data_IF_799620128269
#
_entry.id   IF_799620128269
#
_cell.length_a   1.000
_cell.length_b   1.000
_cell.length_c   1.000
_cell.angle_alpha   90.00
_cell.angle_beta   90.00
_cell.angle_gamma   90.00
#
_symmetry.space_group_name_H-M   'P 1'
#
loop_
_entity.id
_entity.type
_entity.pdbx_description
1 polymer ?
#
# COMPACT_ATOMS: atom_id res chain seq x y z
N UNK A 1 37.35 2.24 -5.29
CA UNK A 1 37.41 3.09 -6.19
C UNK A 1 38.33 3.10 -6.96
N UNK A 2 38.54 3.07 -8.37
CA UNK A 2 39.30 2.99 -9.50
C UNK A 2 40.02 4.04 -9.46
N UNK A 3 39.94 5.14 -8.89
CA UNK A 3 40.39 6.46 -9.03
C UNK A 3 39.99 7.70 -7.74
N UNK A 4 40.84 8.16 -7.37
CA UNK A 4 40.25 9.85 -6.67
C UNK A 4 38.75 10.22 -7.54
N UNK A 5 37.70 10.23 -6.51
CA UNK A 5 36.03 9.97 -7.13
C UNK A 5 36.01 11.80 -7.03
N UNK A 6 35.59 12.71 -8.00
CA UNK A 6 35.24 13.99 -8.04
C UNK A 6 34.25 13.81 -7.41
N UNK A 7 33.65 15.14 -6.71
CA UNK A 7 32.78 15.41 -5.83
C UNK A 7 31.01 14.81 -6.88
N UNK A 8 31.02 15.49 -8.27
CA UNK A 8 29.91 15.07 -9.19
C UNK A 8 29.61 13.80 -9.00
N UNK A 9 31.11 12.77 -9.16
CA UNK A 9 30.79 11.33 -9.18
C UNK A 9 30.25 10.57 -7.63
N UNK A 10 30.70 11.05 -6.65
CA UNK A 10 30.19 10.42 -5.63
C UNK A 10 28.71 11.04 -5.28
N UNK A 11 28.20 12.16 -5.94
CA UNK A 11 26.55 12.30 -6.29
C UNK A 11 26.08 11.07 -6.70
N UNK A 12 26.68 11.16 -7.95
CA UNK A 12 26.32 10.57 -9.29
C UNK A 12 25.68 8.69 -8.44
N UNK A 13 27.08 8.15 -7.94
CA UNK A 13 26.94 6.95 -7.30
C UNK A 13 26.59 6.99 -5.97
N UNK A 14 25.89 7.98 -5.10
CA UNK A 14 25.19 7.56 -4.41
C UNK A 14 23.65 7.64 -4.85
N UNK A 15 23.28 8.41 -6.18
CA UNK A 15 21.73 7.88 -6.89
C UNK A 15 21.89 6.57 -7.00
N UNK A 16 22.73 6.30 -7.91
CA UNK A 16 23.07 4.89 -8.42
C UNK A 16 22.77 3.83 -7.19
N UNK A 17 23.56 3.97 -5.75
CA UNK A 17 23.23 2.92 -4.89
C UNK A 17 21.98 3.36 -4.40
N UNK A 18 21.32 4.77 -4.42
CA UNK A 18 20.14 4.50 -3.84
C UNK A 18 18.91 3.87 -4.63
N UNK A 19 18.76 3.85 -6.16
CA UNK A 19 18.09 3.64 -6.94
C UNK A 19 18.20 1.86 -7.09
N UNK A 20 18.95 1.42 -7.21
CA UNK A 20 19.47 -0.35 -6.46
C UNK A 20 19.20 -0.50 -5.31
N UNK A 21 19.25 0.24 -4.28
CA UNK A 21 18.68 -0.34 -2.82
C UNK A 21 17.34 -0.09 -2.60
N UNK A 22 16.42 0.75 -3.13
CA UNK A 22 15.13 1.63 -2.96
C UNK A 22 14.30 1.84 -4.54
N UNK A 23 14.65 0.62 -5.46
CA UNK A 23 13.88 0.88 -7.01
C UNK A 23 12.22 1.11 -6.24
N UNK A 24 11.93 0.50 -5.71
CA UNK A 24 10.41 0.27 -5.19
C UNK A 24 10.06 2.38 -4.80
N UNK A 25 11.22 3.19 -4.65
CA UNK A 25 11.02 4.82 -4.68
C UNK A 25 10.25 5.48 -5.77
N UNK A 26 11.04 4.94 -6.60
CA UNK A 26 11.19 5.35 -7.99
C UNK A 26 9.85 4.39 -9.04
N UNK A 27 9.50 3.49 -8.18
CA UNK A 27 7.99 3.08 -9.32
C UNK A 27 7.51 3.91 -8.71
N UNK A 28 7.06 4.08 -7.59
CA UNK A 28 5.77 4.39 -6.49
C UNK A 28 5.74 6.28 -7.28
N UNK A 29 6.59 6.67 -7.84
CA UNK A 29 6.64 7.87 -8.36
C UNK A 29 6.02 8.11 -10.04
N UNK A 30 6.19 6.63 -10.03
CA UNK A 30 5.79 6.09 -11.64
C UNK A 30 4.25 5.58 -11.84
N UNK A 31 3.69 4.94 -10.58
CA UNK A 31 2.57 4.56 -10.94
C UNK A 31 2.11 4.43 -8.86
N UNK A 32 1.17 4.13 -8.62
CA UNK A 32 0.34 4.21 -7.88
C UNK A 32 0.30 3.12 -7.33
N UNK A 33 0.67 2.68 -5.88
CA UNK A 33 0.79 1.30 -5.44
C UNK A 33 -0.72 0.74 -5.16
N UNK A 34 -1.72 1.74 -4.58
CA UNK A 34 -3.11 1.11 -4.47
C UNK A 34 -3.54 1.79 -5.13
N UNK A 35 -4.95 1.57 -5.71
CA UNK A 35 -6.32 1.92 -6.14
C UNK A 35 -6.87 2.27 -4.59
N UNK A 36 -7.47 3.61 -4.43
CA UNK A 36 -7.90 4.14 -3.54
C UNK A 36 -9.58 4.34 -3.82
N UNK A 37 -10.79 4.07 -3.11
CA UNK A 37 -11.95 4.62 -2.86
C UNK A 37 -12.63 4.78 -2.22
N UNK A 38 -13.36 5.52 -2.06
CA UNK A 38 -14.28 5.76 -0.15
C UNK A 38 -16.02 5.69 -0.61
N UNK A 39 -16.50 5.69 0.24
CA UNK A 39 -17.93 5.90 0.45
C UNK A 39 -18.83 4.50 -1.28
N UNK A 40 -19.78 4.73 -1.65
CA UNK A 40 -19.91 3.62 -2.55
C UNK A 40 -19.13 3.59 -3.80
N UNK A 41 -18.12 4.35 -4.26
CA UNK A 41 -17.15 3.72 -5.03
C UNK A 41 -16.12 2.82 -4.82
N UNK A 42 -16.31 2.72 -3.49
CA UNK A 42 -15.46 1.54 -2.33
C UNK A 42 -15.66 0.50 -3.01
N UNK A 43 -17.30 0.21 -2.78
CA UNK A 43 -17.94 -1.14 -2.95
C UNK A 43 -17.87 -1.19 -4.91
N UNK A 44 -17.62 -0.21 -5.30
CA UNK A 44 -17.50 -0.61 -7.07
C UNK A 44 -15.75 -1.19 -7.06
N UNK A 45 -14.97 -0.53 -6.41
CA UNK A 45 -13.56 -0.65 -6.35
C UNK A 45 -13.44 -2.32 -6.47
N UNK A 46 -14.23 -2.79 -5.46
CA UNK A 46 -13.95 -4.49 -4.69
C UNK A 46 -14.36 -5.10 -5.45
N UNK A 47 -15.52 -4.88 -5.91
CA UNK A 47 -16.65 -5.63 -7.14
C UNK A 47 -15.76 -5.91 -8.65
N UNK A 48 -14.71 -4.90 -8.86
CA UNK A 48 -13.93 -5.38 -9.84
C UNK A 48 -12.88 -6.25 -9.68
N UNK A 49 -12.26 -6.14 -8.28
CA UNK A 49 -11.38 -6.83 -7.83
C UNK A 49 -11.38 -8.28 -7.84
N UNK A 50 -10.53 -9.44 -8.57
CA UNK A 50 -10.89 -10.75 -8.95
C UNK A 50 -10.64 -11.43 -7.61
N UNK A 51 -11.47 -12.31 -7.93
CA UNK A 51 -11.96 -13.43 -6.83
C UNK A 51 -10.53 -14.05 -5.74
N UNK A 52 -10.59 -13.81 -4.59
CA UNK A 52 -9.59 -13.84 -3.51
C UNK A 52 -8.22 -12.87 -3.29
N UNK A 53 -8.22 -11.87 -4.27
CA UNK A 53 -7.45 -10.82 -4.14
C UNK A 53 -7.46 -10.41 -2.63
N UNK A 54 -6.46 -10.32 -2.18
CA UNK A 54 -6.37 -9.11 -0.71
C UNK A 54 -6.96 -7.70 -1.03
N UNK A 55 -7.86 -7.50 -0.22
CA UNK A 55 -8.37 -5.65 -0.23
C UNK A 55 -8.01 -5.29 1.34
N UNK A 56 -7.41 -4.49 1.19
CA UNK A 56 -7.35 -3.34 2.47
C UNK A 56 -8.26 -2.48 2.85
N UNK A 57 -8.96 -2.59 3.93
CA UNK A 57 -10.24 -2.13 3.77
C UNK A 57 -10.24 -1.40 5.40
N UNK A 58 -10.17 0.41 5.43
CA UNK A 58 -9.56 1.07 6.36
C UNK A 58 -11.57 1.17 7.54
N UNK A 59 -10.82 0.78 8.52
CA UNK A 59 -12.55 1.06 9.14
C UNK A 59 -12.13 2.53 9.96
N UNK A 60 -12.86 3.43 10.78
CA UNK A 60 -12.90 4.21 11.67
C UNK A 60 -14.23 4.48 12.07
N UNK A 61 -14.04 5.12 13.68
CA UNK A 61 -15.22 4.79 14.35
C UNK A 61 -14.64 5.16 15.89
N UNK A 62 -15.44 5.61 16.96
CA UNK A 62 -14.94 5.99 18.54
C UNK A 62 -14.42 4.80 18.85
N UNK A 63 -13.61 5.27 19.80
CA UNK A 63 -13.00 3.86 20.78
C UNK A 63 -13.27 3.48 22.13
N UNK A 64 -13.43 2.54 22.19
CA UNK A 64 -14.44 2.14 22.76
C UNK A 64 -14.07 2.75 24.67
N UNK A 65 -12.67 3.07 24.45
CA UNK A 65 -12.37 3.18 25.82
C UNK A 65 -12.35 5.07 26.35
N UNK A 66 -11.92 5.36 25.19
CA UNK A 66 -11.90 7.05 25.05
C UNK A 66 -12.79 7.66 24.02
N UNK A 67 -14.03 7.07 23.29
CA UNK A 67 -14.59 7.97 22.28
C UNK A 67 -13.84 9.15 21.23
N UNK A 68 -12.52 8.45 20.86
CA UNK A 68 -11.65 9.09 19.47
C UNK A 68 -12.33 8.43 18.68
N UNK A 69 -12.14 9.25 17.76
CA UNK A 69 -12.22 8.63 16.13
C UNK A 69 -10.89 8.22 15.89
N UNK A 70 -10.67 6.72 15.69
CA UNK A 70 -9.54 6.00 15.70
C UNK A 70 -9.51 4.83 14.30
N UNK A 71 -8.93 5.20 13.08
CA UNK A 71 -8.62 4.39 11.77
C UNK A 71 -7.97 3.14 12.56
N UNK A 72 -8.52 1.60 12.03
CA UNK A 72 -8.01 0.55 11.76
C UNK A 72 -8.03 0.13 10.36
N UNK A 73 -6.93 -0.47 9.73
CA UNK A 73 -6.82 -1.24 8.41
C UNK A 73 -6.59 -2.67 9.12
N UNK A 74 -7.61 -3.41 8.17
CA UNK A 74 -8.06 -4.78 8.11
C UNK A 74 -7.79 -5.30 6.71
N UNK A 75 -7.33 -6.72 6.29
CA UNK A 75 -7.38 -7.39 4.84
C UNK A 75 -8.73 -8.23 5.18
N UNK A 76 -9.01 -8.21 3.47
CA UNK A 76 -10.11 -9.48 3.51
C UNK A 76 -9.92 -9.91 2.20
N UNK A 77 -10.32 -10.85 1.46
CA UNK A 77 -9.96 -11.72 0.19
C UNK A 77 -11.42 -10.94 -0.39
N UNK A 78 -11.48 -10.29 -1.55
CA UNK A 78 -12.20 -9.70 -2.77
C UNK A 78 -13.23 -11.06 -3.04
N UNK A 79 -14.58 -10.48 -3.11
CA UNK A 79 -15.49 -11.23 -3.82
C UNK A 79 -15.93 -10.89 -5.30
N UNK A 80 -15.60 -11.46 -6.37
CA UNK A 80 -15.79 -10.70 -7.94
C UNK A 80 -17.47 -10.37 -7.90
N UNK A 81 -17.70 -9.46 -7.89
CA UNK A 81 -18.77 -8.54 -8.80
C UNK A 81 -20.23 -8.40 -7.42
N UNK A 82 -19.16 -8.92 -6.27
CA UNK A 82 -20.05 -8.76 -4.99
C UNK A 82 -19.23 -8.64 -4.05
N UNK A 83 -19.29 -6.95 -3.76
CA UNK A 83 -18.56 -6.30 -3.00
C UNK A 83 -19.06 -7.04 -1.32
N UNK A 84 -20.32 -6.78 -1.15
CA UNK A 84 -20.92 -6.96 0.11
C UNK A 84 -21.41 -8.60 0.49
N UNK A 85 -20.69 -9.43 -0.21
CA UNK A 85 -20.79 -10.73 0.04
C UNK A 85 -19.09 -11.11 0.40
N UNK A 86 -18.30 -10.09 -0.25
CA UNK A 86 -16.64 -10.17 0.61
C UNK A 86 -16.95 -10.10 2.13
N UNK A 87 -17.35 -8.96 2.19
CA UNK A 87 -17.95 -8.43 3.92
C UNK A 87 -18.35 -9.67 4.77
N UNK A 88 -19.83 -9.91 4.25
CA UNK A 88 -20.54 -10.66 4.40
C UNK A 88 -20.14 -12.07 5.06
N UNK A 89 -19.10 -13.04 4.15
CA UNK A 89 -18.32 -14.06 4.26
C UNK A 89 -16.91 -13.84 5.33
N UNK A 90 -16.78 -12.33 5.85
CA UNK A 90 -15.98 -12.29 6.75
C UNK A 90 -16.57 -11.98 8.37
N UNK A 91 -18.37 -12.06 8.09
CA UNK A 91 -19.08 -11.76 8.91
C UNK A 91 -19.26 -10.47 9.55
N UNK A 92 -19.07 -9.58 8.55
CA UNK A 92 -19.24 -7.77 8.57
C UNK A 92 -20.23 -7.12 8.08
N UNK A 93 -21.02 -6.78 8.98
CA UNK A 93 -22.26 -6.72 8.35
C UNK A 93 -22.36 -4.96 7.94
N UNK A 94 -22.08 -4.58 6.46
CA UNK A 94 -22.42 -3.30 6.08
C UNK A 94 -23.17 -2.33 5.64
N UNK A 95 -23.89 -1.43 6.28
CA UNK A 95 -25.36 -0.66 5.78
C UNK A 95 -24.42 0.40 5.14
N UNK A 96 -24.78 0.69 3.78
CA UNK A 96 -24.68 1.38 3.22
C UNK A 96 -25.82 2.98 3.28
N UNK A 97 -25.38 4.11 3.62
CA UNK A 97 -25.88 4.59 3.76
C UNK A 97 -25.83 6.39 3.12
N UNK A 98 -26.68 6.55 1.90
CA UNK A 98 -26.17 7.73 1.21
C UNK A 98 -24.58 7.28 0.96
N UNK A 99 -23.72 8.67 1.63
CA UNK A 99 -21.93 8.51 1.36
C UNK A 99 -21.21 7.49 2.06
N UNK A 100 -21.72 7.32 2.86
CA UNK A 100 -21.61 6.74 4.33
C UNK A 100 -21.52 4.70 4.37
N UNK A 101 -20.27 4.17 4.52
CA UNK A 101 -20.34 3.24 4.50
C UNK A 101 -20.09 2.28 6.20
N UNK A 102 -21.56 2.73 6.73
CA UNK A 102 -21.49 2.06 8.37
C UNK A 102 -21.39 0.72 8.50
N UNK A 103 -21.07 -0.07 9.38
CA UNK A 103 -20.89 -1.06 9.93
C UNK A 103 -21.30 -1.49 11.08
N UNK A 104 -22.14 -2.76 11.44
CA UNK A 104 -22.59 -2.85 12.50
C UNK A 104 -21.24 -4.02 12.97
N UNK A 105 -21.44 -3.81 14.58
CA UNK A 105 -20.44 -4.78 15.41
C UNK A 105 -20.45 -6.38 15.08
N UNK A 106 -19.19 -6.88 14.64
CA UNK A 106 -19.50 -7.65 14.20
C UNK A 106 -19.72 -9.47 15.27
N UNK A 107 -20.29 -10.42 14.56
CA UNK A 107 -20.44 -10.89 15.91
C UNK A 107 -19.29 -11.95 16.66
N UNK A 108 -19.63 -12.12 17.75
CA UNK A 108 -18.66 -13.23 18.38
C UNK A 108 -18.77 -14.43 17.60
N UNK A 109 -17.30 -14.75 17.47
CA UNK A 109 -16.69 -15.50 17.25
C UNK A 109 -16.45 -15.63 15.34
N UNK A 110 -16.87 -14.20 14.46
CA UNK A 110 -16.53 -14.18 13.94
C UNK A 110 -14.85 -13.24 13.51
N UNK A 111 -14.13 -13.63 12.43
CA UNK A 111 -12.54 -13.02 12.19
C UNK A 111 -11.95 -11.89 12.72
N UNK A 112 -13.48 -10.85 12.88
CA UNK A 112 -12.85 -9.56 12.88
C UNK A 112 -13.35 -9.03 14.67
N UNK A 113 -13.92 -10.29 15.37
CA UNK A 113 -14.85 -9.16 16.72
C UNK A 113 -13.74 -9.18 16.98
N UNK A 114 -12.79 -10.30 17.37
CA UNK A 114 -11.56 -9.11 18.51
C UNK A 114 -10.64 -7.95 18.20
N UNK A 115 -11.07 -7.84 16.57
CA UNK A 115 -9.97 -6.53 16.37
C UNK A 115 -10.89 -5.36 15.72
N UNK A 116 -12.11 -5.70 16.04
CA UNK A 116 -12.99 -4.46 15.86
C UNK A 116 -13.96 -4.59 16.50
N UNK A 117 -15.19 -5.37 16.98
CA UNK A 117 -16.06 -5.21 17.89
C UNK A 117 -15.24 -4.99 19.52
N UNK A 118 -14.10 -5.46 20.03
CA UNK A 118 -13.81 -4.71 21.03
C UNK A 118 -12.74 -3.41 21.43
N UNK A 119 -12.55 -3.09 20.23
CA UNK A 119 -11.56 -1.49 20.09
C UNK A 119 -13.02 -0.41 19.93
N UNK A 120 -14.08 -0.41 19.10
CA UNK A 120 -15.26 -0.05 18.56
C UNK A 120 -16.17 0.29 19.69
N UNK A 121 -16.87 1.44 19.91
CA UNK A 121 -18.41 1.78 20.38
C UNK A 121 -19.38 1.89 19.09
N UNK A 122 -20.01 0.63 18.83
CA UNK A 122 -20.90 0.91 18.13
C UNK A 122 -22.41 1.08 18.24
N UNK A 123 -21.99 1.43 19.49
CA UNK A 123 -23.62 2.13 20.38
C UNK A 123 -23.62 3.99 20.70
N UNK A 124 -22.75 4.17 20.29
CA UNK A 124 -22.37 5.80 20.45
C UNK A 124 -23.26 6.87 19.09
N UNK A 125 -23.01 7.98 19.21
CA UNK A 125 -23.74 8.75 18.12
C UNK A 125 -23.49 8.61 16.67
N UNK A 126 -21.84 8.59 16.59
CA UNK A 126 -20.67 8.62 15.20
C UNK A 126 -20.50 6.51 15.12
N UNK A 127 -21.51 6.61 14.00
CA UNK A 127 -21.27 5.33 13.26
C UNK A 127 -19.90 4.78 13.35
N UNK A 128 -19.98 3.19 13.29
CA UNK A 128 -18.34 2.97 13.13
C UNK A 128 -18.67 2.83 11.44
N UNK A 129 -17.73 2.97 10.77
CA UNK A 129 -17.70 2.96 9.11
C UNK A 129 -16.64 3.01 8.31
N UNK A 130 -16.81 2.35 7.02
CA UNK A 130 -15.61 2.16 5.98
C UNK A 130 -15.38 3.26 5.63
N UNK A 131 -13.70 4.39 5.84
CA UNK A 131 -13.50 5.15 4.94
C UNK A 131 -12.64 4.85 4.17
N UNK A 132 -11.96 4.33 3.96
CA UNK A 132 -11.29 3.42 2.66
C UNK A 132 -11.18 2.33 2.43
N UNK A 133 -11.29 2.16 0.90
CA UNK A 133 -10.79 0.66 0.48
C UNK A 133 -9.39 0.85 -0.33
N UNK A 134 -8.61 -0.06 -0.20
CA UNK A 134 -7.25 -0.25 -0.74
C UNK A 134 -6.82 -1.51 -1.91
N UNK A 135 -6.74 -1.17 -3.20
CA UNK A 135 -6.75 -2.43 -3.82
C UNK A 135 -5.52 -1.97 -4.19
N UNK A 136 -4.57 -3.33 -4.06
CA UNK A 136 -2.81 -3.08 -4.93
C UNK A 136 -3.19 -3.29 -6.20
N UNK A 137 -2.54 -1.98 -7.27
CA UNK A 137 -2.62 -2.04 -8.68
C UNK A 137 -1.49 -3.23 -9.00
N UNK A 138 -2.26 -3.46 -10.37
CA UNK A 138 -1.31 -4.50 -11.28
C UNK A 138 -0.01 -3.33 -11.79
N UNK A 139 1.44 -3.43 -11.04
CA UNK A 139 2.29 -2.52 -11.26
C UNK A 139 3.09 -3.48 -12.22
N UNK A 140 4.24 -2.62 -13.07
CA UNK A 140 5.54 -3.39 -13.95
C UNK A 140 6.61 -3.66 -12.36
N UNK A 141 7.14 -4.66 -13.18
CA UNK A 141 8.29 -5.16 -11.56
C UNK A 141 9.52 -3.55 -11.55
N UNK A 142 9.52 -4.10 -10.48
CA UNK A 142 10.24 -3.20 -9.62
C UNK A 142 11.93 -3.10 -9.89
N UNK A 143 12.22 -3.99 -10.74
CA UNK A 143 13.53 -4.29 -11.10
C UNK A 143 13.77 -3.75 -12.28
N UNK A 144 13.11 -3.62 -13.50
CA UNK A 144 13.13 -2.75 -14.38
C UNK A 144 13.59 -1.22 -13.82
N UNK A 145 13.75 -0.57 -12.81
CA UNK A 145 14.66 0.58 -12.26
C UNK A 145 16.09 -0.29 -12.40
N UNK A 146 16.80 -1.22 -12.21
CA UNK A 146 17.73 -1.96 -12.14
C UNK A 146 18.35 -1.43 -13.41
N UNK A 147 17.98 -1.28 -14.54
CA UNK A 147 18.21 -1.27 -15.88
C UNK A 147 19.16 0.36 -15.94
N UNK A 148 18.60 1.08 -15.85
CA UNK A 148 18.95 2.54 -15.85
C UNK A 148 20.05 2.81 -14.88
N UNK A 149 19.86 1.79 -13.48
CA UNK A 149 21.18 2.00 -12.54
C UNK A 149 22.56 1.64 -13.65
N UNK A 150 22.34 0.32 -13.59
CA UNK A 150 23.30 -0.08 -14.11
C UNK A 150 24.62 0.32 -15.59
N UNK A 151 23.24 0.82 -16.41
CA UNK A 151 23.64 1.73 -17.46
C UNK A 151 24.59 3.07 -16.97
N UNK A 152 23.84 3.94 -16.05
CA UNK A 152 24.55 4.86 -14.74
C UNK A 152 26.28 4.85 -14.73
N UNK A 153 26.26 3.40 -13.86
CA UNK A 153 27.10 2.64 -13.51
C UNK A 153 28.07 2.43 -14.54
N UNK A 154 27.84 1.79 -15.62
CA UNK A 154 28.52 1.11 -16.46
C UNK A 154 29.63 2.09 -16.51
N UNK A 155 28.51 3.29 -17.19
CA UNK A 155 29.02 5.15 -17.59
C UNK A 155 30.02 5.61 -16.57
N UNK A 156 30.14 5.59 -15.39
CA UNK A 156 30.63 6.27 -14.27
C UNK A 156 31.95 5.41 -14.21
N UNK A 157 31.83 3.92 -14.45
CA UNK A 157 33.11 2.58 -14.40
C UNK A 157 33.83 3.28 -15.75
N UNK A 158 33.60 3.38 -17.08
CA UNK A 158 34.05 3.75 -18.10
C UNK A 158 35.01 4.79 -18.04
N UNK A 159 34.99 6.06 -17.65
CA UNK A 159 34.86 7.63 -17.22
C UNK A 159 35.93 7.18 -16.01
N UNK A 160 35.95 6.59 -15.08
CA UNK A 160 36.95 6.31 -14.15
C UNK A 160 37.95 5.73 -14.44
N UNK A 161 37.84 4.50 -15.37
CA UNK A 161 39.06 3.70 -15.68
C UNK A 161 39.99 4.47 -16.53
N UNK A 162 39.68 5.80 -17.74
CA UNK A 162 41.07 6.49 -18.16
C UNK A 162 41.19 7.09 -17.36
N UNK A 163 41.31 7.21 -16.09
CA UNK A 163 41.99 7.93 -15.01
C UNK A 163 42.63 6.82 -13.63
N UNK A 164 42.42 5.11 -14.37
CA UNK A 164 43.33 4.75 -13.75
C UNK A 164 44.57 4.56 -13.54
N UNK A 165 45.22 5.05 -13.05
CA UNK A 165 46.77 5.21 -13.17
C UNK A 165 47.52 4.70 -11.95
N UNK A 166 46.36 4.27 -11.27
CA UNK A 166 47.04 3.14 -9.97
C UNK A 166 46.94 1.56 -10.66
N UNK A 167 48.30 0.92 -10.65
CA UNK A 167 48.19 -0.98 -11.29
C UNK A 167 47.40 -1.31 -10.11
N UNK A 168 46.78 -2.09 -11.00
CA UNK A 168 46.32 -3.62 -10.24
C UNK A 168 47.12 -3.90 -9.34
N UNK A 169 47.36 -4.07 -8.65
CA UNK A 169 48.26 -4.58 -7.49
C UNK A 169 49.75 -3.81 -7.68
#
# INVERSE_FOLDING_TARGET
>A
FIAKSKLWETIVLLLIAFMLFRPDFFLDQVSEKYATATGPAALELMARAENGKEIRVVVAGPDFDTGNIRPTTITLPAVAGDAMRAFDAQGLAVLPDGDVLAMDEPFPGTPFFESLGNEYDFYDDTPVEITEVQIENDRSPKELFFIPALILLLGIVLIQRRRATQPAF
#
